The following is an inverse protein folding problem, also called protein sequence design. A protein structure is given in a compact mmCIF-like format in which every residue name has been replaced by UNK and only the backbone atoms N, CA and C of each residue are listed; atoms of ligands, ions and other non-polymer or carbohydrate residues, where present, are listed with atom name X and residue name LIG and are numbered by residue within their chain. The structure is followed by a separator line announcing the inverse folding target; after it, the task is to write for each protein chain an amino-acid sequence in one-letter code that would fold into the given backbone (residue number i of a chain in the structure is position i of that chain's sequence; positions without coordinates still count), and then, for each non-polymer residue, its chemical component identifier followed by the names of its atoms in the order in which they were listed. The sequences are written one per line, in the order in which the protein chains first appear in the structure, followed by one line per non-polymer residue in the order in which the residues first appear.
data_IF_231528461563
#
_entry.id   IF_231528461563
#
_cell.length_a   1.000
_cell.length_b   1.000
_cell.length_c   1.000
_cell.angle_alpha   90.00
_cell.angle_beta   90.00
_cell.angle_gamma   90.00
#
_symmetry.space_group_name_H-M   'P 1'
#
loop_
_entity.id
_entity.type
_entity.pdbx_description
1 polymer ?
#
# COMPACT_ATOMS: atom_id res chain seq x y z
N UNK A 1 -0.10 23.53 3.84
CA UNK A 1 -1.06 23.77 2.59
C UNK A 1 -1.71 22.78 3.71
N UNK A 2 -3.03 23.66 3.73
CA UNK A 2 -4.76 22.81 3.86
C UNK A 2 -4.53 22.19 2.95
N UNK A 3 -4.54 20.80 2.96
CA UNK A 3 -5.59 20.21 1.93
C UNK A 3 -7.19 20.31 1.95
N UNK A 4 -7.17 20.58 0.87
CA UNK A 4 -8.77 21.36 0.72
C UNK A 4 -9.35 20.31 0.01
N UNK A 5 -9.98 19.05 0.62
CA UNK A 5 -10.51 17.98 0.30
C UNK A 5 -11.77 18.37 -0.34
N UNK A 6 -12.15 18.30 -1.84
CA UNK A 6 -13.27 18.44 -2.44
C UNK A 6 -13.59 17.40 -3.51
N UNK A 7 -14.18 16.68 -3.29
CA UNK A 7 -14.89 15.54 -3.93
C UNK A 7 -15.57 15.76 -5.31
N UNK A 8 -14.96 14.38 -6.56
CA UNK A 8 -15.70 15.33 -7.59
C UNK A 8 -17.18 14.60 -7.36
N UNK A 9 -18.21 15.67 -7.75
CA UNK A 9 -19.57 15.54 -7.59
C UNK A 9 -20.48 15.45 -8.34
N UNK A 10 -20.40 15.74 -9.85
CA UNK A 10 -20.60 15.85 -10.96
C UNK A 10 -21.38 14.08 -11.54
N UNK A 11 -20.73 13.25 -11.16
CA UNK A 11 -20.89 11.48 -11.08
C UNK A 11 -22.17 11.64 -9.66
N UNK A 12 -22.84 10.85 -10.17
CA UNK A 12 -23.53 10.64 -9.02
C UNK A 12 -24.22 9.34 -9.42
N UNK A 13 -24.75 8.12 -8.14
CA UNK A 13 -24.94 7.18 -8.62
C UNK A 13 -26.35 6.89 -9.79
N UNK A 14 -26.08 6.00 -10.70
CA UNK A 14 -26.90 5.92 -11.84
C UNK A 14 -26.85 6.94 -12.78
N UNK A 15 -25.76 7.43 -13.03
CA UNK A 15 -25.09 8.46 -13.64
C UNK A 15 -23.95 7.49 -14.35
N UNK A 16 -23.56 7.92 -15.88
CA UNK A 16 -22.45 6.85 -16.90
C UNK A 16 -21.35 7.74 -16.97
N UNK A 17 -20.08 7.43 -16.78
CA UNK A 17 -18.80 7.92 -17.13
C UNK A 17 -18.87 7.36 -18.44
N UNK A 18 -18.37 8.14 -19.59
CA UNK A 18 -18.12 7.90 -20.59
C UNK A 18 -18.64 6.80 -21.61
N UNK A 19 -20.45 7.04 -21.31
CA UNK A 19 -21.96 6.54 -21.69
C UNK A 19 -21.36 4.71 -21.20
N UNK A 20 -20.44 4.42 -20.65
CA UNK A 20 -20.72 2.89 -20.17
C UNK A 20 -20.22 2.15 -18.90
N UNK A 21 -19.69 3.30 -18.27
CA UNK A 21 -19.28 2.73 -16.96
C UNK A 21 -20.64 3.22 -15.91
N UNK A 22 -21.26 2.65 -15.45
CA UNK A 22 -22.43 3.11 -14.41
C UNK A 22 -21.93 3.22 -13.24
N UNK A 23 -22.21 4.14 -12.45
CA UNK A 23 -21.72 4.69 -11.29
C UNK A 23 -22.66 3.87 -10.52
N UNK A 24 -22.45 2.81 -9.51
CA UNK A 24 -22.83 2.37 -8.86
C UNK A 24 -22.75 3.41 -7.40
N UNK A 25 -21.82 3.90 -6.34
CA UNK A 25 -21.51 4.34 -5.86
C UNK A 25 -20.29 4.97 -5.73
N UNK A 26 -19.79 6.03 -4.13
CA UNK A 26 -18.95 6.43 -4.53
C UNK A 26 -18.30 6.06 -2.94
N UNK A 27 -16.77 5.69 -2.99
CA UNK A 27 -15.96 4.29 -2.82
C UNK A 27 -14.88 5.30 -1.53
N UNK A 28 -14.31 6.32 -2.08
CA UNK A 28 -13.68 7.43 -1.51
C UNK A 28 -12.92 8.23 -2.20
N UNK A 29 -12.37 9.28 -1.90
CA UNK A 29 -11.98 10.66 -2.07
C UNK A 29 -10.59 10.83 -1.42
N UNK A 30 -9.67 11.42 -2.23
CA UNK A 30 -8.47 12.04 -1.76
C UNK A 30 -8.48 13.49 -1.98
N UNK A 31 -7.51 13.72 -2.14
CA UNK A 31 -6.64 15.31 -2.51
C UNK A 31 -7.13 15.28 -3.88
N UNK A 32 -6.31 14.60 -4.49
CA UNK A 32 -6.12 14.37 -6.36
C UNK A 32 -7.12 13.45 -6.78
N UNK A 33 -7.87 12.50 -6.37
CA UNK A 33 -8.93 11.98 -7.22
C UNK A 33 -10.34 11.27 -6.44
N UNK A 34 -11.35 11.59 -6.97
CA UNK A 34 -12.21 10.07 -6.15
C UNK A 34 -12.51 9.00 -6.71
N UNK A 35 -12.79 7.66 -6.40
CA UNK A 35 -12.75 6.74 -6.62
C UNK A 35 -14.44 6.18 -6.61
N UNK A 36 -14.89 5.78 -7.33
CA UNK A 36 -16.74 5.19 -7.83
C UNK A 36 -16.67 3.43 -8.24
N UNK A 37 -17.56 3.13 -7.37
CA UNK A 37 -17.42 1.42 -7.97
C UNK A 37 -18.43 1.62 -9.14
N UNK A 38 -18.15 1.09 -9.93
CA UNK A 38 -18.89 0.97 -11.31
C UNK A 38 -19.31 0.39 -11.97
N UNK A 39 -20.12 -0.04 -12.52
CA UNK A 39 -20.49 -1.18 -13.82
C UNK A 39 -20.38 -1.52 -14.80
N UNK A 40 -19.19 -2.34 -15.94
CA UNK A 40 -19.04 -2.08 -17.17
C UNK A 40 -20.44 -2.73 -17.95
N UNK A 41 -21.40 -1.37 -18.30
CA UNK A 41 -22.85 -2.13 -18.75
C UNK A 41 -22.20 -2.84 -20.56
N UNK A 42 -21.24 -3.07 -21.23
CA UNK A 42 -20.46 -3.29 -22.00
C UNK A 42 -19.85 -4.56 -21.62
N UNK A 43 -19.56 -5.18 -20.25
CA UNK A 43 -18.64 -6.21 -19.96
C UNK A 43 -19.47 -6.85 -19.43
N UNK A 44 -21.02 -7.46 -19.22
CA UNK A 44 -21.92 -8.57 -18.05
C UNK A 44 -22.06 -7.67 -16.93
N UNK A 45 -22.28 -6.05 -16.92
CA UNK A 45 -22.28 -5.38 -15.67
C UNK A 45 -21.35 -5.46 -14.85
N UNK A 46 -20.11 -5.84 -15.27
CA UNK A 46 -18.97 -6.43 -14.04
C UNK A 46 -18.66 -5.22 -13.63
N UNK A 47 -18.59 -5.77 -11.78
CA UNK A 47 -18.33 -4.39 -11.00
C UNK A 47 -16.45 -4.11 -11.25
N UNK A 48 -16.41 -2.85 -11.29
CA UNK A 48 -15.14 -2.16 -11.22
C UNK A 48 -14.93 -1.21 -10.61
N UNK A 49 -13.73 -0.60 -10.28
CA UNK A 49 -13.42 0.90 -10.06
C UNK A 49 -13.11 1.83 -10.94
N UNK A 50 -13.14 3.23 -10.91
CA UNK A 50 -13.34 4.39 -11.59
C UNK A 50 -12.64 5.14 -10.72
N UNK A 51 -11.61 5.61 -11.08
CA UNK A 51 -10.62 6.64 -10.02
C UNK A 51 -10.40 7.86 -10.97
N UNK A 52 -10.98 9.02 -10.44
CA UNK A 52 -11.44 10.12 -11.41
C UNK A 52 -10.57 11.23 -11.11
N UNK A 53 -9.45 11.85 -11.32
CA UNK A 53 -9.34 12.91 -11.07
C UNK A 53 -9.14 13.97 -11.82
N UNK A 54 -9.62 15.31 -11.62
CA UNK A 54 -9.81 16.48 -12.52
C UNK A 54 -8.34 17.13 -12.82
N UNK A 55 -8.53 17.32 -14.27
CA UNK A 55 -7.08 17.64 -14.95
C UNK A 55 -5.87 18.88 -14.27
N UNK A 56 -7.00 19.84 -13.92
CA UNK A 56 -6.68 21.15 -13.05
C UNK A 56 -5.58 20.89 -11.65
N UNK A 57 -5.80 19.51 -11.14
CA UNK A 57 -5.48 18.93 -9.76
C UNK A 57 -4.38 18.57 -10.18
N UNK A 58 -4.20 17.82 -11.38
CA UNK A 58 -3.02 17.03 -12.03
C UNK A 58 -1.83 17.63 -12.21
N UNK A 59 -0.98 18.53 -11.42
CA UNK A 59 0.01 19.43 -11.96
C UNK A 59 1.60 18.81 -11.85
N UNK A 60 1.49 17.34 -11.03
CA UNK A 60 2.33 16.56 -11.10
C UNK A 60 2.58 15.23 -11.72
N UNK A 61 1.59 15.49 -12.39
CA UNK A 61 1.52 14.57 -13.63
C UNK A 61 1.46 12.86 -13.08
N UNK A 62 0.59 12.92 -11.94
CA UNK A 62 0.18 11.91 -10.86
C UNK A 62 -0.69 10.45 -11.78
N UNK A 63 -1.27 11.21 -12.69
CA UNK A 63 -1.93 9.98 -13.95
C UNK A 63 -1.16 9.28 -14.46
N UNK A 64 -0.24 9.72 -15.22
CA UNK A 64 0.60 9.72 -16.47
C UNK A 64 1.26 8.75 -15.46
N UNK A 65 2.26 9.03 -14.36
CA UNK A 65 2.70 8.21 -13.63
C UNK A 65 1.76 7.04 -13.04
N UNK A 66 0.48 6.69 -12.96
CA UNK A 66 -0.18 5.74 -12.15
C UNK A 66 -0.41 5.06 -13.45
N UNK A 67 -0.93 5.71 -14.84
CA UNK A 67 -0.58 4.59 -15.88
C UNK A 67 0.07 3.66 -16.63
N UNK A 68 1.01 4.41 -16.17
CA UNK A 68 2.58 3.52 -16.76
C UNK A 68 2.99 2.85 -16.15
N UNK A 69 2.81 2.97 -14.69
CA UNK A 69 2.91 1.69 -13.63
C UNK A 69 2.28 0.38 -13.53
N UNK A 70 0.82 0.80 -13.86
CA UNK A 70 -0.27 -0.26 -13.75
C UNK A 70 -0.11 -0.94 -15.27
N UNK A 71 0.06 -0.19 -16.23
CA UNK A 71 0.37 -0.79 -17.48
C UNK A 71 1.34 -2.19 -17.43
N UNK A 72 2.53 -1.68 -16.62
CA UNK A 72 3.49 -3.01 -16.69
C UNK A 72 3.15 -3.49 -15.26
N UNK A 73 2.32 -3.54 -14.48
CA UNK A 73 1.62 -4.26 -13.79
C UNK A 73 0.50 -5.54 -14.47
N UNK A 74 0.20 -5.31 -15.26
CA UNK A 74 -1.02 -5.67 -16.30
C UNK A 74 -0.43 -8.03 -15.71
N UNK A 75 -1.36 -8.48 -15.12
CA UNK A 75 -1.25 -9.91 -14.99
C UNK A 75 -0.24 -10.18 -13.59
N UNK A 76 0.30 -9.17 -12.94
CA UNK A 76 0.65 -9.31 -11.97
C UNK A 76 0.01 -9.22 -10.40
N UNK A 77 0.23 -10.22 -9.75
CA UNK A 77 -0.90 -10.14 -8.35
C UNK A 77 -0.40 -9.21 -7.40
N UNK A 78 -1.45 -9.09 -6.44
CA UNK A 78 -1.13 -7.67 -5.62
C UNK A 78 -1.35 -6.81 -6.24
N UNK A 79 -1.66 -6.49 -7.58
CA UNK A 79 -1.75 -4.59 -7.80
C UNK A 79 -3.21 -4.53 -8.51
N UNK A 80 -4.25 -3.41 -8.57
CA UNK A 80 -5.23 -3.26 -9.57
C UNK A 80 -4.67 -3.30 -10.96
N UNK A 81 -5.83 -4.55 -11.51
CA UNK A 81 -5.40 -4.71 -13.20
C UNK A 81 -6.37 -3.70 -13.86
N UNK A 82 -5.79 -2.61 -14.22
CA UNK A 82 -6.24 -1.77 -15.19
C UNK A 82 -7.20 -2.68 -16.45
N UNK A 83 -8.40 -1.97 -16.59
CA UNK A 83 -8.72 -2.26 -17.82
C UNK A 83 -8.92 -1.48 -19.24
N UNK A 84 -9.15 -0.46 -18.33
CA UNK A 84 -9.11 0.94 -19.78
C UNK A 84 -8.73 2.48 -18.58
N UNK A 85 -8.24 3.19 -19.93
CA UNK A 85 -7.92 4.91 -19.48
C UNK A 85 -8.46 5.84 -20.06
N UNK A 86 -9.07 7.01 -20.21
CA UNK A 86 -9.16 7.90 -20.78
C UNK A 86 -9.74 8.95 -20.30
N UNK A 87 -9.06 9.81 -21.25
CA UNK A 87 -9.63 11.70 -20.64
C UNK A 87 -10.84 12.14 -21.13
N UNK A 88 -12.13 12.85 -20.33
CA UNK A 88 -12.77 13.48 -20.68
C UNK A 88 -12.29 15.03 -20.81
N UNK A 89 -13.81 16.29 -21.25
CA UNK A 89 -12.73 17.60 -21.29
C UNK A 89 -12.35 17.96 -19.84
N UNK A 90 -12.72 17.76 -18.53
CA UNK A 90 -12.32 17.75 -17.05
C UNK A 90 -11.75 16.87 -16.45
N UNK A 91 -11.91 15.62 -16.70
CA UNK A 91 -11.24 14.59 -16.01
C UNK A 91 -10.46 13.73 -16.99
N UNK A 92 -9.67 13.01 -16.07
CA UNK A 92 -8.52 11.73 -16.15
C UNK A 92 -9.21 10.50 -15.45
N UNK A 93 -9.54 9.33 -16.03
CA UNK A 93 -10.54 8.36 -15.77
C UNK A 93 -9.43 7.01 -15.62
N UNK A 94 -8.83 6.05 -14.74
CA UNK A 94 -8.75 4.98 -14.55
C UNK A 94 -9.29 3.93 -14.39
N UNK A 95 -9.49 3.11 -15.31
CA UNK A 95 -10.97 1.79 -14.65
C UNK A 95 -9.71 0.56 -14.28
N UNK A 96 -9.89 0.32 -13.73
CA UNK A 96 -9.49 -1.07 -12.44
C UNK A 96 -9.96 -2.44 -12.08
N UNK A 97 -9.90 -3.01 -11.53
CA UNK A 97 -10.40 -4.08 -10.97
C UNK A 97 -10.59 -3.63 -9.50
N UNK A 98 -11.93 -3.92 -8.43
CA UNK A 98 -11.70 -4.25 -7.33
C UNK A 98 -10.70 -4.80 -6.22
N UNK A 99 -10.43 -4.34 -5.49
CA UNK A 99 -9.14 -4.50 -4.46
C UNK A 99 -10.14 -4.65 -3.14
N UNK A 100 -10.89 -4.44 -2.81
CA UNK A 100 -11.60 -4.33 -1.90
C UNK A 100 -11.33 -3.59 -0.63
N UNK A 101 -11.71 -3.59 1.02
CA UNK A 101 -11.30 -2.74 1.40
C UNK A 101 -10.28 -2.15 2.09
N UNK A 102 -9.69 -1.19 2.70
CA UNK A 102 -8.69 -0.56 3.07
C UNK A 102 -8.25 -1.44 4.57
N UNK A 103 -6.96 -1.99 4.94
CA UNK A 103 -5.88 -2.31 5.60
C UNK A 103 -6.73 -1.47 6.62
N UNK A 104 -6.05 -0.31 6.83
CA UNK A 104 -6.53 0.63 7.67
C UNK A 104 -8.14 0.23 8.27
N UNK A 105 -9.06 0.19 7.40
CA UNK A 105 -10.92 -0.02 7.96
C UNK A 105 -10.50 -1.68 8.43
N UNK A 106 -9.94 -2.87 7.56
CA UNK A 106 -10.05 -3.86 8.19
C UNK A 106 -9.07 -3.78 9.67
N UNK A 107 -8.84 -2.91 10.25
CA UNK A 107 -7.73 -3.28 11.52
C UNK A 107 -8.60 -2.44 12.40
N UNK A 108 -9.34 -1.42 12.25
CA UNK A 108 -10.14 -1.23 13.38
C UNK A 108 -11.44 -1.55 13.45
N UNK A 109 -11.29 -2.74 13.31
CA UNK A 109 -12.35 -3.76 13.17
C UNK A 109 -12.28 -4.61 14.49
N UNK A 110 -10.91 -4.74 15.16
CA UNK A 110 -10.18 -5.27 16.18
C UNK A 110 -10.53 -4.43 17.75
N UNK A 111 -10.74 -5.25 18.46
CA UNK A 111 -10.89 -4.14 19.79
C UNK A 111 -9.18 -3.63 20.40
N UNK A 112 -8.89 -4.39 20.05
CA UNK A 112 -6.87 -3.61 20.68
C UNK A 112 -6.54 -2.68 19.16
N UNK A 113 -6.95 -2.82 18.18
CA UNK A 113 -6.16 -1.78 16.95
C UNK A 113 -5.26 -2.65 16.74
N UNK A 114 -5.24 -4.13 16.88
CA UNK A 114 -4.19 -4.93 16.60
C UNK A 114 -4.44 -6.26 15.66
N UNK A 115 -4.06 -6.80 14.79
CA UNK A 115 -4.03 -8.01 14.32
C UNK A 115 -2.66 -9.15 15.53
N UNK A 116 -2.81 -10.04 14.96
CA UNK A 116 -1.90 -11.15 15.62
C UNK A 116 -0.95 -11.18 14.87
N UNK A 117 0.23 -11.65 15.64
CA UNK A 117 1.72 -11.44 15.20
C UNK A 117 1.43 -12.76 13.86
N UNK A 118 0.88 -13.52 13.51
CA UNK A 118 0.83 -14.50 12.53
C UNK A 118 0.26 -13.91 11.26
N UNK A 119 -0.63 -13.34 12.09
CA UNK A 119 -1.41 -12.86 10.62
C UNK A 119 -0.51 -11.43 9.61
N UNK A 120 0.05 -10.68 10.73
CA UNK A 120 1.33 -9.54 10.78
C UNK A 120 2.02 -10.18 9.93
N UNK A 121 2.67 -11.64 10.05
CA UNK A 121 3.59 -11.78 9.64
C UNK A 121 3.62 -12.55 8.10
N UNK A 122 2.14 -12.99 7.28
CA UNK A 122 1.34 -13.39 6.42
C UNK A 122 1.63 -12.01 5.76
N UNK A 123 0.32 -11.15 6.03
CA UNK A 123 0.49 -9.88 5.52
C UNK A 123 1.76 -9.48 4.88
N UNK A 124 2.98 -9.07 6.15
CA UNK A 124 4.13 -8.58 5.91
C UNK A 124 4.93 -9.51 4.38
N UNK A 125 5.00 -10.83 4.53
CA UNK A 125 5.29 -11.46 3.48
C UNK A 125 4.52 -11.03 2.26
N UNK A 126 3.25 -10.93 1.59
CA UNK A 126 2.83 -10.61 0.94
C UNK A 126 2.95 -9.12 0.70
N UNK A 127 3.25 -8.75 1.56
CA UNK A 127 3.66 -6.95 0.88
C UNK A 127 4.78 -6.50 0.44
N UNK A 128 5.71 -7.63 0.94
CA UNK A 128 7.74 -7.53 0.31
C UNK A 128 7.06 -8.13 -0.77
N UNK A 129 6.39 -8.82 -1.10
CA UNK A 129 6.56 -9.74 -2.68
C UNK A 129 6.05 -8.79 -3.61
N UNK A 130 4.79 -7.76 -2.94
CA UNK A 130 4.04 -7.01 -4.12
C UNK A 130 4.93 -6.00 -4.11
N UNK A 131 5.76 -5.43 -3.11
CA UNK A 131 6.73 -4.12 -3.59
C UNK A 131 7.72 -4.86 -4.20
N UNK A 132 8.31 -5.98 -4.01
CA UNK A 132 9.09 -6.47 -5.23
C UNK A 132 8.91 -6.53 -6.40
N UNK A 133 7.83 -7.06 -6.76
CA UNK A 133 7.07 -6.93 -8.17
C UNK A 133 7.00 -5.75 -8.63
N UNK A 134 6.76 -4.57 -7.87
CA UNK A 134 6.78 -2.95 -8.77
C UNK A 134 8.15 -2.63 -8.53
N UNK A 135 9.40 -3.07 -7.78
CA UNK A 135 11.02 -3.04 -8.04
C UNK A 135 11.20 -3.49 -9.47
N UNK A 136 10.48 -4.45 -9.98
CA UNK A 136 11.30 -5.60 -10.83
C UNK A 136 10.91 -5.00 -12.37
N UNK A 137 9.22 -4.17 -12.22
CA UNK A 137 8.95 -3.29 -13.04
C UNK A 137 9.89 -1.77 -13.80
N UNK A 138 10.79 -1.77 -12.28
CA UNK A 138 11.33 -0.19 -12.35
C UNK A 138 10.85 0.77 -11.86
N UNK A 139 9.95 0.44 -10.93
CA UNK A 139 9.12 1.77 -10.41
C UNK A 139 9.42 1.32 -8.65
N UNK A 140 9.05 2.66 -7.92
CA UNK A 140 9.30 3.05 -6.62
C UNK A 140 7.46 3.23 -6.31
N UNK A 141 7.18 2.91 -5.31
CA UNK A 141 5.71 3.14 -4.59
C UNK A 141 5.48 4.56 -4.00
N UNK A 142 6.83 4.66 -3.15
CA UNK A 142 6.83 5.98 -1.73
C UNK A 142 5.85 6.46 -1.07
N UNK A 143 4.58 6.09 -0.88
CA UNK A 143 3.57 6.01 -0.39
C UNK A 143 2.70 5.16 0.42
N UNK A 144 3.49 3.79 0.85
CA UNK A 144 3.14 2.71 1.77
C UNK A 144 2.42 3.43 3.12
N UNK A 145 0.83 2.96 3.01
CA UNK A 145 0.49 3.16 4.86
C UNK A 145 -0.25 2.19 4.51
N UNK A 146 -1.20 2.23 5.38
CA UNK A 146 -2.51 1.48 6.10
C UNK A 146 -3.56 1.64 5.34
N UNK A 147 -3.80 2.94 4.05
CA UNK A 147 -5.17 2.79 3.46
C UNK A 147 -4.60 2.38 1.69
N UNK A 148 -3.45 2.51 1.54
CA UNK A 148 -3.08 2.20 0.24
C UNK A 148 -2.81 0.33 0.17
N UNK A 149 -2.98 -0.13 1.62
CA UNK A 149 -3.10 -1.58 1.29
C UNK A 149 -4.41 -1.83 1.11
N UNK A 150 -4.87 -3.43 0.80
CA UNK A 150 -6.89 -3.28 0.39
C UNK A 150 -6.87 -5.04 0.94
N UNK A 151 -8.19 -5.47 1.64
CA UNK A 151 -8.30 -6.82 1.78
C UNK A 151 -9.47 -6.80 1.18
N UNK A 152 -9.28 -7.72 0.18
CA UNK A 152 -10.54 -8.77 -0.77
C UNK A 152 -10.98 -9.99 -0.05
N UNK A 153 -11.83 -10.60 0.34
CA UNK A 153 -12.29 -11.89 0.28
C UNK A 153 -12.72 -12.31 -1.28
N UNK A 154 -11.96 -13.67 -1.74
CA UNK A 154 -12.13 -14.54 -2.98
C UNK A 154 -12.53 -15.94 -2.36
N UNK A 155 -13.95 -16.04 -2.15
CA UNK A 155 -13.96 -17.31 -2.15
C UNK A 155 -13.55 -17.53 -0.45
N UNK A 156 -12.27 -18.51 -0.15
CA UNK A 156 -12.17 -18.67 1.09
C UNK A 156 -10.67 -18.44 1.26
N UNK A 157 -9.95 -16.99 0.23
CA UNK A 157 -8.81 -16.91 0.70
C UNK A 157 -8.84 -15.71 0.71
N UNK A 158 -8.04 -14.77 1.28
CA UNK A 158 -7.88 -13.47 1.15
C UNK A 158 -6.79 -13.03 0.66
N UNK A 159 -6.97 -11.90 0.02
CA UNK A 159 -6.33 -11.47 -1.03
C UNK A 159 -6.03 -9.72 -0.56
N UNK A 160 -4.61 -9.87 -0.53
CA UNK A 160 -4.34 -8.32 0.16
C UNK A 160 -3.41 -8.02 -1.68
N UNK A 161 -3.89 -6.28 -1.74
CA UNK A 161 -2.90 -6.01 -2.83
C UNK A 161 -2.74 -4.55 -2.38
N UNK A 162 -1.98 -4.02 -3.08
CA UNK A 162 -1.65 -2.48 -3.20
C UNK A 162 -2.33 -1.86 -3.93
N UNK A 163 -2.42 -0.44 -3.40
CA UNK A 163 -3.04 0.28 -4.26
C UNK A 163 -2.73 1.73 -4.48
N UNK A 164 -2.80 3.08 -5.33
CA UNK A 164 -2.75 4.17 -5.41
C UNK A 164 -1.11 4.49 -6.02
N UNK A 165 -0.61 4.25 -7.31
CA UNK A 165 0.14 4.30 -8.48
C UNK A 165 0.74 6.21 -7.83
N UNK A 166 -0.24 6.67 -7.77
CA UNK A 166 0.10 8.11 -8.36
C UNK A 166 1.10 8.77 -7.96
N UNK A 167 1.45 8.64 -6.56
CA UNK A 167 2.89 8.85 -5.92
C UNK A 167 4.17 7.81 -6.28
N UNK A 168 4.62 7.12 -7.33
CA UNK A 168 5.38 6.25 -7.87
C UNK A 168 5.89 6.63 -8.36
N UNK A 169 7.43 6.54 -8.98
CA UNK A 169 8.46 6.71 -9.92
C UNK A 169 9.21 5.97 -10.51
N UNK A 170 9.95 6.05 -11.62
CA UNK A 170 10.82 5.00 -11.86
C UNK A 170 11.78 4.95 -10.91
N UNK A 171 12.57 3.72 -10.55
CA UNK A 171 13.46 3.47 -9.17
C UNK A 171 14.98 4.17 -10.40
N UNK A 172 15.20 4.32 -11.52
CA UNK A 172 16.11 5.01 -12.16
C UNK A 172 16.06 6.12 -13.09
N UNK A 173 16.36 7.28 -12.70
CA UNK A 173 17.19 7.84 -11.54
C UNK A 173 16.78 7.76 -10.78
N UNK A 174 17.35 7.66 -9.75
CA UNK A 174 16.96 8.25 -7.95
C UNK A 174 16.85 9.51 -7.92
N UNK A 175 15.86 9.76 -6.98
CA UNK A 175 15.28 11.06 -6.43
C UNK A 175 15.83 11.27 -5.35
N UNK A 176 16.30 12.53 -4.37
CA UNK A 176 16.05 12.36 -2.97
C UNK A 176 14.21 13.26 -3.04
N UNK A 177 13.81 12.80 -2.01
CA UNK A 177 12.25 13.13 -1.99
C UNK A 177 12.39 14.18 -0.54
N UNK A 178 11.54 15.10 0.32
CA UNK A 178 11.87 15.58 1.04
C UNK A 178 10.39 15.33 1.91
N UNK A 179 9.95 14.03 2.15
CA UNK A 179 9.12 13.60 2.87
C UNK A 179 9.13 13.94 4.30
N UNK A 180 8.06 14.16 5.43
CA UNK A 180 8.78 14.04 6.79
C UNK A 180 7.39 13.46 7.30
N UNK A 181 7.18 11.85 7.26
CA UNK A 181 5.83 11.37 8.33
C UNK A 181 5.98 9.99 7.86
N UNK A 182 5.00 9.33 9.16
CA UNK A 182 5.47 8.74 10.15
C UNK A 182 5.77 7.52 9.43
N UNK A 183 5.12 7.65 7.66
CA UNK A 183 5.53 6.37 6.70
C UNK A 183 6.82 6.28 6.35
N UNK A 184 7.14 7.60 6.15
CA UNK A 184 8.58 8.18 5.51
C UNK A 184 9.28 7.11 6.14
N UNK A 185 10.61 6.49 5.79
CA UNK A 185 11.59 6.07 5.81
C UNK A 185 12.70 6.72 6.39
N UNK A 186 13.51 6.49 7.48
CA UNK A 186 14.61 7.21 8.28
C UNK A 186 15.55 7.58 7.42
N UNK A 187 15.95 6.56 6.37
CA UNK A 187 16.86 6.93 5.25
C UNK A 187 16.59 8.53 4.61
N UNK A 188 15.22 8.20 3.81
CA UNK A 188 14.61 9.33 3.47
C UNK A 188 14.59 10.30 4.57
N UNK A 189 14.49 10.54 5.61
CA UNK A 189 14.56 11.82 6.67
C UNK A 189 15.80 12.39 6.69
N UNK A 190 16.78 11.19 6.69
CA UNK A 190 18.00 11.81 6.92
C UNK A 190 18.89 12.51 5.41
N UNK A 191 17.36 12.78 4.43
CA UNK A 191 18.32 13.11 3.09
C UNK A 191 18.80 11.93 2.25
N UNK A 192 18.68 10.43 2.07
CA UNK A 192 19.19 9.95 1.23
C UNK A 192 18.34 9.72 -0.17
N UNK A 193 18.57 9.17 -1.56
CA UNK A 193 17.93 9.44 -2.29
C UNK A 193 16.85 7.84 -1.77
N UNK A 194 15.67 8.30 -2.44
CA UNK A 194 14.67 6.87 -2.22
C UNK A 194 14.54 5.87 -3.22
N UNK A 195 15.09 4.55 -2.52
CA UNK A 195 15.59 3.50 -3.13
C UNK A 195 14.14 2.37 -2.75
N UNK A 196 14.75 1.06 -3.66
CA UNK A 196 13.76 -0.17 -2.78
C UNK A 196 13.62 -0.34 -1.70
N UNK A 197 14.74 0.38 -0.94
CA UNK A 197 14.88 -0.31 0.46
C UNK A 197 13.42 0.85 1.12
N UNK A 198 14.10 1.99 0.94
CA UNK A 198 12.28 2.50 1.33
C UNK A 198 10.80 2.53 1.33
N UNK A 199 10.87 1.89 0.26
CA UNK A 199 9.40 1.20 0.01
C UNK A 199 9.14 -0.16 0.91
N UNK A 200 10.38 -0.46 1.71
CA UNK A 200 10.21 -2.22 2.51
C UNK A 200 9.99 -1.25 3.64
N UNK A 201 10.83 -0.58 4.08
CA UNK A 201 10.87 0.15 5.06
C UNK A 201 9.81 0.80 6.06
N UNK A 202 9.05 1.16 4.82
CA UNK A 202 7.40 2.13 4.80
C UNK A 202 6.83 0.83 5.15
N UNK A 203 6.96 -0.01 4.47
CA UNK A 203 6.38 -1.03 4.56
C UNK A 203 6.15 -1.97 5.65
N UNK A 204 7.37 -1.97 6.75
CA UNK A 204 7.42 -2.49 7.86
C UNK A 204 7.06 -1.70 9.41
N UNK A 205 6.97 -0.52 8.97
CA UNK A 205 6.52 0.65 9.63
C UNK A 205 5.22 0.28 9.84
N UNK A 206 4.24 -0.29 8.61
CA UNK A 206 2.68 -0.11 8.50
C UNK A 206 2.34 -1.47 9.00
N UNK A 207 3.38 -3.09 9.05
CA UNK A 207 2.91 -3.71 10.22
C UNK A 207 3.39 -3.82 11.36
N UNK A 208 4.33 -2.92 11.84
CA UNK A 208 4.38 -2.59 13.38
C UNK A 208 3.34 -1.49 13.64
N UNK A 209 2.95 -0.50 13.30
CA UNK A 209 0.92 -0.72 13.13
C UNK A 209 -0.02 -1.47 13.63
N UNK A 210 0.38 -2.80 12.60
CA UNK A 210 -0.81 -3.60 12.46
C UNK A 210 -0.71 -4.27 13.79
N UNK A 211 0.55 -4.25 14.64
CA UNK A 211 1.01 -5.61 15.40
C UNK A 211 0.31 -4.15 16.62
N UNK A 212 -0.01 -2.95 16.61
CA UNK A 212 0.12 -2.35 17.51
C UNK A 212 1.26 -1.81 18.30
N UNK A 213 2.58 -1.89 17.87
CA UNK A 213 3.81 -1.83 18.25
C UNK A 213 4.19 -0.68 18.27
N UNK A 214 4.69 0.08 19.59
CA UNK A 214 4.82 1.60 19.59
C UNK A 214 6.38 1.67 19.50
N UNK A 215 6.45 1.80 17.86
CA UNK A 215 8.04 1.63 17.38
C UNK A 215 8.82 2.83 17.55
N UNK A 216 7.65 4.32 17.87
CA UNK A 216 7.96 5.92 17.25
C UNK A 216 7.41 6.41 19.21
N UNK A 217 8.04 6.38 19.72
CA UNK A 217 7.81 7.53 20.77
C UNK A 217 8.10 9.14 20.67
N UNK A 218 7.83 9.42 20.36
CA UNK A 218 7.59 11.37 20.09
C UNK A 218 7.02 12.29 20.79
N UNK A 219 6.36 11.60 22.27
CA UNK A 219 5.97 12.49 23.24
C UNK A 219 7.23 13.77 23.62
N UNK A 220 8.49 13.02 23.87
CA UNK A 220 9.92 14.03 24.16
C UNK A 220 10.93 14.22 23.48
N UNK A 221 10.88 13.89 21.65
CA UNK A 221 11.57 13.85 20.96
C UNK A 221 10.79 13.76 19.17
N UNK A 222 11.71 14.54 18.53
CA UNK A 222 11.28 14.69 17.25
C UNK A 222 11.22 13.18 16.61
N UNK A 223 10.48 13.47 15.48
CA UNK A 223 9.83 11.56 14.62
C UNK A 223 11.02 11.49 13.97
N UNK A 224 12.08 12.13 13.79
CA UNK A 224 13.65 11.57 13.09
C UNK A 224 14.19 11.23 14.03
N UNK A 225 14.49 11.56 15.57
CA UNK A 225 15.11 11.42 16.46
C UNK A 225 14.43 9.49 16.97
N UNK A 226 13.35 9.73 17.16
CA UNK A 226 12.28 8.34 17.64
C UNK A 226 13.04 7.50 16.61
N UNK A 227 12.86 7.55 14.91
CA UNK A 227 13.14 6.81 14.46
C UNK A 227 14.79 6.27 14.07
N UNK A 228 15.19 7.40 14.51
CA UNK A 228 16.94 7.22 14.48
C UNK A 228 17.06 5.69 16.12
N UNK A 229 16.71 5.87 17.32
CA UNK A 229 16.57 5.36 18.12
C UNK A 229 16.29 3.79 17.74
N UNK A 230 14.76 3.60 16.92
CA UNK A 230 14.30 2.58 16.39
C UNK A 230 15.51 1.90 15.53
N UNK A 231 15.69 2.13 14.54
CA UNK A 231 16.82 1.66 13.40
C UNK A 231 18.44 1.42 14.62
N UNK A 232 18.89 2.39 15.43
CA UNK A 232 19.56 1.65 16.08
C UNK A 232 19.88 1.15 16.74
N UNK A 233 18.44 0.48 17.62
CA UNK A 233 18.26 -1.19 18.35
C UNK A 233 16.96 -1.90 17.51
N UNK A 234 16.58 -2.07 16.63
CA UNK A 234 15.07 -2.68 16.92
C UNK A 234 15.11 -3.81 17.46
N UNK A 235 15.90 -4.71 17.98
CA UNK A 235 15.33 -5.64 18.96
C UNK A 235 14.43 -4.90 20.01
N UNK A 236 15.12 -3.94 20.82
CA UNK A 236 14.35 -3.24 22.08
C UNK A 236 13.12 -2.86 21.61
N UNK A 237 12.32 -2.78 20.80
CA UNK A 237 11.29 -2.48 20.60
C UNK A 237 9.77 -3.64 20.32
N UNK A 238 10.37 -4.84 20.27
CA UNK A 238 9.48 -6.15 20.37
C UNK A 238 9.83 -7.24 21.13
N UNK A 239 8.84 -7.70 21.59
CA UNK A 239 8.74 -9.26 22.04
C UNK A 239 9.53 -10.24 21.59
N UNK A 240 10.00 -11.24 22.41
CA UNK A 240 10.82 -12.92 21.19
C UNK A 240 9.53 -12.95 20.40
N UNK A 241 8.69 -13.05 20.41
CA UNK A 241 7.76 -13.42 19.11
C UNK A 241 7.52 -12.87 18.29
N UNK A 242 7.90 -11.84 18.16
CA UNK A 242 8.09 -10.63 17.06
C UNK A 242 9.34 -9.86 16.50
N UNK A 243 10.43 -10.83 17.07
CA UNK A 243 11.94 -10.42 16.59
C UNK A 243 12.30 -10.92 15.60
N UNK A 244 11.58 -11.24 14.43
CA UNK A 244 11.55 -11.14 13.12
C UNK A 244 11.44 -9.99 12.56
N UNK A 245 10.09 -8.66 13.13
CA UNK A 245 10.80 -7.58 12.75
C UNK A 245 11.88 -7.00 12.98
N UNK A 246 12.41 -6.98 13.80
CA UNK A 246 13.78 -6.66 14.39
C UNK A 246 15.18 -7.21 13.14
N UNK A 247 14.92 -8.76 12.72
CA UNK A 247 15.46 -9.02 11.86
C UNK A 247 15.38 -8.17 10.46
N UNK A 248 13.98 -7.96 10.60
CA UNK A 248 13.65 -7.94 8.89
C UNK A 248 14.04 -6.21 8.34
N UNK A 249 13.78 -5.53 9.47
CA UNK A 249 14.66 -3.99 9.32
C UNK A 249 15.98 -4.01 9.40
N UNK A 250 16.93 -5.04 10.31
CA UNK A 250 18.05 -4.76 10.13
C UNK A 250 18.68 -4.97 8.75
N UNK A 251 17.87 -6.24 8.04
CA UNK A 251 18.15 -6.86 6.30
C UNK A 251 18.19 -5.36 5.84
N UNK A 252 17.09 -4.91 5.78
CA UNK A 252 16.71 -3.78 4.72
C UNK A 252 17.36 -2.85 4.79
N UNK A 253 18.07 -2.12 6.58
CA UNK A 253 18.97 -0.94 5.94
C UNK A 253 20.39 -1.25 6.06
N UNK A 254 20.34 -2.46 5.74
CA UNK A 254 21.99 -3.22 5.07
C UNK A 254 21.71 -2.94 3.74
N UNK A 255 20.38 -2.86 2.90
CA UNK A 255 20.65 -2.80 1.42
C UNK A 255 21.18 -1.49 0.86
N UNK A 256 22.05 -1.78 0.07
CA UNK A 256 22.97 -0.88 -0.72
C UNK A 256 22.40 -0.05 -1.70
N UNK A 257 22.01 1.34 -1.85
CA UNK A 257 21.83 1.46 -3.40
C UNK A 257 22.18 1.33 -4.37
N UNK A 258 23.55 1.10 -4.55
CA UNK A 258 23.86 1.23 -5.92
C UNK A 258 24.03 -0.40 -6.59
N UNK A 259 23.28 -1.31 -6.14
CA UNK A 259 23.42 -2.85 -6.38
C UNK A 259 21.73 -3.71 -6.29
N UNK A 260 21.90 -4.15 -7.44
CA UNK A 260 20.63 -5.37 -7.74
C UNK A 260 20.60 -5.58 -5.95
N UNK A 261 19.09 -5.24 -5.16
CA UNK A 261 18.87 -5.90 -4.20
C UNK A 261 19.25 -7.33 -3.77
N UNK A 262 20.11 -7.86 -3.11
CA UNK A 262 19.79 -9.30 -2.88
C UNK A 262 18.96 -9.54 -2.04
N UNK A 263 17.73 -10.49 -2.48
CA UNK A 263 16.04 -10.89 -1.48
C UNK A 263 16.73 -12.05 -0.99
N UNK A 264 17.62 -12.36 -0.96
CA UNK A 264 18.02 -13.93 0.08
C UNK A 264 17.61 -13.99 0.86
N UNK A 265 18.02 -12.80 1.80
CA UNK A 265 18.27 -12.90 3.54
C UNK A 265 16.78 -12.47 3.58
N UNK A 266 16.34 -11.63 2.96
CA UNK A 266 14.72 -11.77 3.37
C UNK A 266 13.57 -12.86 3.12
N UNK A 267 14.21 -13.21 2.22
CA UNK A 267 13.38 -14.87 2.15
C UNK A 267 13.74 -16.17 3.23
N UNK A 268 14.74 -15.95 3.13
CA UNK A 268 15.11 -16.65 4.66
C UNK A 268 15.20 -16.53 6.01
N UNK A 269 14.57 -15.05 6.27
CA UNK A 269 14.37 -14.31 7.23
C UNK A 269 12.95 -14.93 7.87
N UNK A 270 12.06 -15.02 6.42
CA UNK A 270 10.61 -15.24 6.63
C UNK A 270 10.27 -16.97 6.24
N UNK A 271 10.79 -17.84 5.69
CA UNK A 271 11.42 -18.82 6.30
C UNK A 271 11.58 -19.59 7.44
N UNK A 272 11.95 -18.91 8.78
CA UNK A 272 12.94 -19.36 9.57
C UNK A 272 12.34 -18.29 10.94
N UNK A 273 11.64 -17.52 10.73
CA UNK A 273 11.36 -16.89 11.77
C UNK A 273 10.35 -16.94 12.90
N UNK A 274 9.52 -17.55 12.24
CA UNK A 274 8.26 -18.54 13.01
C UNK A 274 8.21 -19.98 12.79
N UNK A 275 8.67 -21.11 13.27
CA UNK A 275 8.91 -22.44 13.06
C UNK A 275 7.34 -23.11 12.80
N UNK A 276 6.51 -22.41 13.36
CA UNK A 276 5.47 -23.09 13.31
C UNK A 276 4.41 -22.71 12.34
N UNK A 277 4.64 -21.15 11.80
CA UNK A 277 3.80 -20.21 10.91
C UNK A 277 4.41 -20.62 9.10
N UNK A 278 4.00 -21.11 8.14
CA UNK A 278 4.63 -20.56 7.17
C UNK A 278 3.77 -19.69 6.92
N UNK A 279 5.03 -18.42 6.18
CA UNK A 279 4.52 -16.95 6.07
C UNK A 279 3.70 -17.07 4.51
N UNK A 280 3.42 -18.27 3.86
CA UNK A 280 2.79 -19.19 2.65
C UNK A 280 1.62 -19.00 3.11
N UNK A 281 0.92 -19.89 3.91
CA UNK A 281 -0.36 -20.45 4.49
C UNK A 281 -1.29 -18.99 4.53
N UNK A 282 -2.53 -19.03 4.46
CA UNK A 282 -3.68 -18.49 4.08
C UNK A 282 -3.64 -17.53 5.16
N UNK A 283 -4.35 -16.35 5.60
CA UNK A 283 -4.50 -15.34 6.56
C UNK A 283 -5.76 -15.51 7.23
N UNK A 284 -5.64 -15.99 8.43
CA UNK A 284 -6.59 -16.25 9.02
C UNK A 284 -7.76 -15.53 9.66
N UNK A 285 -8.96 -15.23 9.03
CA UNK A 285 -10.16 -14.54 9.34
C UNK A 285 -11.27 -14.82 10.15
N UNK A 286 -12.46 -14.21 10.34
CA UNK A 286 -13.84 -14.35 10.81
C UNK A 286 -14.51 -13.61 9.63
N UNK A 287 -15.69 -14.24 9.49
CA UNK A 287 -16.82 -13.39 8.70
C UNK A 287 -17.70 -13.21 9.26
N UNK A 288 -18.44 -11.94 10.15
CA UNK A 288 -19.20 -11.52 10.82
C UNK A 288 -20.43 -11.00 9.83
N UNK A 289 -21.64 -10.89 9.46
CA UNK A 289 -22.41 -10.48 9.25
C UNK A 289 -21.92 -10.02 7.45
N UNK A 290 -21.02 -10.76 6.64
CA UNK A 290 -20.37 -10.14 5.50
C UNK A 290 -19.70 -9.19 5.74
N UNK A 291 -18.82 -9.11 6.88
CA UNK A 291 -18.04 -8.30 7.29
C UNK A 291 -16.61 -9.43 7.51
N UNK A 292 -15.30 -8.77 7.28
CA UNK A 292 -14.44 -9.61 7.44
C UNK A 292 -13.32 -9.04 8.22
N UNK A 293 -12.85 -9.99 9.49
CA UNK A 293 -12.33 -9.94 10.73
C UNK A 293 -11.23 -10.43 10.33
N UNK A 294 -9.79 -9.52 10.55
CA UNK A 294 -8.58 -10.26 10.33
C UNK A 294 -8.14 -10.11 11.97
N UNK A 295 -7.97 -11.59 12.64
CA UNK A 295 -7.29 -11.39 14.01
C UNK A 295 -5.90 -11.21 14.46
#
# INVERSE_FOLDING_TARGET
MTYIWNPISCYTEGTFISNRYEIVNRIGFGCFATAFKVQDSLDNHKELVAKVARKSDDVSGKYQTEVAALTKLIGIKHWPQMKNHFETTSYRVIIMTEEGESLGKVLSRNENGAFFNENSFRISYILTKALHSLHDVGYLHRDINRDNITVKQKGKEILISVIDLGNASKSFPRQICRFNSYPTSWHVMIGKEWCERDDFVSGLYLIADCLGAPIFETKNQSLIDAKREFHTNPSAFFPPEQLWMAKLITIFDSMVSDKKTDLSPIWNCYETALPHVSPKSPIEYKDINDTIVIA
#
